data_IF_218432559597
#
_entry.id   IF_218432559597
#
_cell.length_a   1.000
_cell.length_b   1.000
_cell.length_c   1.000
_cell.angle_alpha   90.00
_cell.angle_beta   90.00
_cell.angle_gamma   90.00
#
_symmetry.space_group_name_H-M   'P 1'
#
loop_
_entity.id
_entity.type
_entity.pdbx_description
1 polymer ?
#
# COMPACT_ATOMS: atom_id res chain seq x y z
N UNK A 1 -10.22 2.80 -22.59
CA UNK A 1 -11.29 2.29 -22.22
C UNK A 1 -10.83 2.65 -20.72
N UNK A 2 -9.49 2.23 -19.59
CA UNK A 2 -9.05 1.93 -18.31
C UNK A 2 -9.41 3.71 -18.21
N UNK A 3 -8.76 4.86 -19.06
CA UNK A 3 -8.69 6.10 -18.86
C UNK A 3 -9.68 6.73 -18.05
N UNK A 4 -10.75 6.17 -18.74
CA UNK A 4 -12.22 6.92 -18.25
C UNK A 4 -12.82 6.40 -17.04
N UNK A 5 -12.83 5.22 -16.84
CA UNK A 5 -12.82 4.69 -15.74
C UNK A 5 -11.94 5.38 -14.46
N UNK A 6 -10.53 5.41 -14.61
CA UNK A 6 -10.04 6.37 -13.89
C UNK A 6 -10.73 7.31 -13.11
N UNK A 7 -10.82 8.40 -14.21
CA UNK A 7 -12.04 9.44 -13.82
C UNK A 7 -13.02 9.51 -12.67
N UNK A 8 -13.68 7.78 -12.66
CA UNK A 8 -14.52 7.91 -11.38
C UNK A 8 -13.94 7.41 -10.25
N UNK A 9 -12.75 7.33 -9.76
CA UNK A 9 -11.76 7.38 -8.80
C UNK A 9 -11.64 8.54 -8.00
N UNK A 10 -11.70 10.00 -8.24
CA UNK A 10 -11.42 11.27 -7.99
C UNK A 10 -11.41 11.17 -6.29
N UNK A 11 -12.70 11.11 -5.89
CA UNK A 11 -12.64 11.30 -4.38
C UNK A 11 -11.89 9.75 -3.79
N UNK A 12 -11.71 8.79 -4.07
CA UNK A 12 -11.19 7.52 -3.61
C UNK A 12 -9.48 7.77 -3.55
N UNK A 13 -8.89 8.52 -4.29
CA UNK A 13 -7.73 8.99 -4.65
C UNK A 13 -7.58 10.35 -3.91
N UNK A 14 -8.14 11.30 -3.84
CA UNK A 14 -8.34 11.93 -2.90
C UNK A 14 -8.48 12.19 -1.13
N UNK A 15 -9.61 11.47 -1.31
CA UNK A 15 -9.64 10.37 0.28
C UNK A 15 -7.72 9.50 0.46
N UNK A 16 -6.92 9.01 -0.47
CA UNK A 16 -6.06 8.26 -0.47
C UNK A 16 -4.22 9.24 -0.20
N UNK A 17 -4.85 10.78 -0.94
CA UNK A 17 -3.46 11.53 -0.82
C UNK A 17 -3.97 11.42 1.06
N UNK A 18 -5.35 12.17 0.76
CA UNK A 18 -5.30 12.75 2.34
C UNK A 18 -4.73 11.96 3.76
N UNK A 19 -5.06 10.69 3.42
CA UNK A 19 -4.91 9.76 4.89
C UNK A 19 -3.25 9.58 4.67
N UNK A 20 -2.56 9.65 3.48
CA UNK A 20 -1.29 8.86 3.77
C UNK A 20 -0.26 10.54 4.25
N UNK A 21 -0.65 11.25 3.73
CA UNK A 21 -0.63 13.19 4.00
C UNK A 21 -0.60 12.93 5.48
N UNK A 22 -1.98 12.53 6.40
CA UNK A 22 -2.32 13.18 7.13
C UNK A 22 -1.35 11.89 8.17
N UNK A 23 -0.81 10.83 7.69
CA UNK A 23 0.16 9.79 8.44
C UNK A 23 1.21 10.45 8.50
N UNK A 24 1.98 10.73 7.74
CA UNK A 24 3.33 11.20 7.13
C UNK A 24 3.69 12.76 8.58
N UNK A 25 2.99 13.77 8.43
CA UNK A 25 2.62 14.70 8.84
C UNK A 25 2.63 14.97 10.38
N UNK A 26 1.73 13.73 10.78
CA UNK A 26 2.22 13.14 12.50
C UNK A 26 3.06 12.57 12.79
N UNK A 27 4.40 12.36 11.53
CA UNK A 27 5.49 11.70 12.06
C UNK A 27 5.38 9.64 12.38
N UNK A 28 3.77 9.54 12.01
CA UNK A 28 3.92 7.88 11.62
C UNK A 28 4.46 7.53 10.18
N UNK A 29 4.33 5.99 10.34
CA UNK A 29 4.69 5.43 8.95
C UNK A 29 3.64 5.00 8.23
N UNK A 30 3.87 4.44 7.19
CA UNK A 30 3.38 3.46 6.38
C UNK A 30 3.94 1.75 5.84
N UNK A 31 3.34 1.23 6.01
CA UNK A 31 3.82 -0.53 6.10
C UNK A 31 2.83 -0.92 4.99
N UNK A 32 3.63 -0.93 3.78
CA UNK A 32 3.01 -1.38 2.62
C UNK A 32 3.66 -2.86 2.15
N UNK A 33 2.32 -3.63 1.77
CA UNK A 33 2.30 -5.08 1.16
C UNK A 33 1.67 -5.31 -0.11
N UNK A 34 2.53 -6.50 -0.52
CA UNK A 34 1.58 -6.98 -1.35
C UNK A 34 2.04 -8.48 -2.50
N UNK A 35 2.23 -9.00 -3.10
CA UNK A 35 2.92 -10.42 -3.60
C UNK A 35 3.25 -10.39 -5.04
N UNK A 36 4.21 -11.07 -5.29
CA UNK A 36 4.36 -11.16 -6.74
C UNK A 36 5.02 -9.59 -6.92
N UNK A 37 4.08 -9.10 -8.90
CA UNK A 37 4.66 -7.41 -9.30
C UNK A 37 3.90 -6.55 -7.96
N UNK A 38 2.66 -6.96 -7.06
CA UNK A 38 2.72 -6.04 -6.41
C UNK A 38 3.70 -5.89 -5.23
N UNK A 39 4.25 -7.07 -4.95
CA UNK A 39 5.63 -6.74 -3.66
C UNK A 39 6.92 -6.19 -4.58
N UNK A 40 6.56 -6.14 -5.91
CA UNK A 40 7.79 -5.31 -6.64
C UNK A 40 6.64 -3.80 -6.68
N UNK A 41 6.15 -3.40 -6.68
CA UNK A 41 5.14 -2.20 -6.86
C UNK A 41 5.40 -1.58 -5.14
N UNK A 42 5.25 -2.45 -4.10
CA UNK A 42 5.55 -1.86 -2.65
C UNK A 42 6.63 -1.40 -2.43
N UNK A 43 7.58 -2.52 -2.70
CA UNK A 43 9.25 -1.99 -2.82
C UNK A 43 9.48 -0.73 -3.28
N UNK A 44 8.95 -0.47 -4.82
CA UNK A 44 9.52 0.59 -5.78
C UNK A 44 8.85 2.07 -4.72
N UNK A 45 7.55 2.13 -4.57
CA UNK A 45 7.18 3.09 -4.19
C UNK A 45 7.45 3.16 -2.53
N UNK A 46 7.64 2.09 -1.67
CA UNK A 46 8.84 2.55 -0.53
C UNK A 46 10.08 2.85 -0.87
N UNK A 47 10.85 2.81 -1.92
CA UNK A 47 11.95 3.17 -1.84
C UNK A 47 11.70 4.81 -2.29
N UNK A 48 10.86 5.46 -3.04
CA UNK A 48 10.28 6.53 -3.59
C UNK A 48 10.42 7.37 -2.47
N UNK A 49 9.65 7.11 -1.35
CA UNK A 49 9.60 7.88 -0.28
C UNK A 49 10.80 7.67 0.40
N UNK A 50 11.39 6.41 1.18
CA UNK A 50 12.26 6.67 1.97
C UNK A 50 14.11 7.07 1.05
N UNK A 51 13.80 7.27 0.05
CA UNK A 51 15.18 8.22 -0.74
C UNK A 51 14.49 9.36 -1.14
N UNK A 52 14.00 9.23 -2.81
CA UNK A 52 13.31 10.45 -3.38
C UNK A 52 12.25 10.51 -4.22
N UNK A 53 11.32 10.53 -4.40
CA UNK A 53 10.78 10.46 -5.59
C UNK A 53 11.14 12.09 -6.99
N UNK A 54 10.89 12.86 -6.78
CA UNK A 54 11.13 13.34 -7.51
C UNK A 54 13.05 13.91 -7.38
N UNK A 55 13.64 13.98 -8.61
CA UNK A 55 15.03 14.41 -8.82
C UNK A 55 15.52 16.07 -8.41
N UNK A 56 14.28 16.44 -8.69
CA UNK A 56 14.89 18.31 -8.31
C UNK A 56 13.94 18.38 -6.91
N UNK A 57 14.03 17.57 -6.16
CA UNK A 57 13.26 17.44 -5.01
C UNK A 57 14.28 17.21 -4.02
N UNK A 58 14.81 18.14 -3.44
CA UNK A 58 16.08 17.69 -1.93
C UNK A 58 14.60 17.56 -1.10
N UNK A 59 14.21 16.31 -0.01
CA UNK A 59 13.74 16.25 1.14
C UNK A 59 14.33 15.41 1.90
N UNK A 60 13.93 15.69 3.10
CA UNK A 60 14.04 14.66 4.20
C UNK A 60 13.88 13.27 3.49
N UNK A 61 14.15 12.15 4.11
CA UNK A 61 13.08 10.87 4.09
C UNK A 61 11.84 10.78 4.52
N UNK A 62 11.23 10.13 4.31
CA UNK A 62 9.46 9.54 4.70
C UNK A 62 9.56 8.07 4.62
N UNK A 63 8.98 7.74 6.03
CA UNK A 63 9.00 6.05 6.38
C UNK A 63 8.10 5.70 5.62
N UNK A 64 7.84 5.45 4.40
CA UNK A 64 7.27 3.94 3.97
C UNK A 64 7.95 3.11 3.83
N UNK A 65 7.80 1.74 4.30
CA UNK A 65 8.29 0.56 4.70
C UNK A 65 7.53 -0.69 4.01
N UNK A 66 8.16 -1.38 3.13
CA UNK A 66 7.88 -2.61 2.52
C UNK A 66 7.90 -3.65 3.68
N UNK A 67 6.65 -4.61 3.61
CA UNK A 67 6.37 -5.91 4.17
C UNK A 67 6.98 -7.11 3.61
N UNK A 68 7.35 -6.75 2.58
CA UNK A 68 7.72 -8.17 1.35
C UNK A 68 9.71 -7.52 1.86
N UNK A 69 9.94 -8.48 2.75
CA UNK A 69 11.54 -7.88 4.00
C UNK A 69 12.69 -8.81 2.73
N UNK A 70 13.36 -9.38 3.36
CA UNK A 70 14.72 -9.81 2.98
C UNK A 70 14.21 -11.28 2.64
N UNK A 71 15.09 -11.93 2.12
CA UNK A 71 14.58 -13.79 1.69
C UNK A 71 14.36 -14.72 3.00
N UNK A 72 15.26 -13.87 4.27
CA UNK A 72 15.28 -14.80 5.55
C UNK A 72 14.40 -14.66 5.99
N UNK A 73 13.71 -13.25 6.54
CA UNK A 73 12.46 -13.16 6.98
C UNK A 73 11.53 -13.97 6.34
N UNK A 74 11.25 -13.99 4.87
CA UNK A 74 10.32 -14.80 3.81
C UNK A 74 10.22 -16.27 4.35
N UNK A 75 11.36 -16.95 4.43
CA UNK A 75 12.01 -17.90 4.56
C UNK A 75 11.36 -18.51 5.66
N UNK A 76 12.06 -17.79 6.67
CA UNK A 76 11.89 -18.59 8.43
C UNK A 76 10.14 -18.36 8.36
N UNK A 77 9.69 -17.74 7.59
CA UNK A 77 7.59 -17.18 8.30
C UNK A 77 7.20 -18.58 7.26
N UNK A 78 8.12 -18.91 6.05
CA UNK A 78 6.90 -19.70 5.42
C UNK A 78 7.77 -21.28 6.16
N UNK A 79 9.01 -21.61 6.94
CA UNK A 79 8.80 -22.36 7.55
C UNK A 79 8.59 -23.13 8.28
N UNK A 80 8.53 -21.80 9.51
CA UNK A 80 7.67 -21.87 10.70
C UNK A 80 6.92 -21.92 10.92
N UNK A 81 6.00 -21.64 10.11
CA UNK A 81 4.53 -20.83 10.53
C UNK A 81 3.61 -21.08 9.03
N UNK A 82 3.38 -20.08 8.09
CA UNK A 82 3.06 -19.97 6.77
C UNK A 82 3.03 -18.99 5.64
N UNK A 83 3.03 -18.97 4.43
CA UNK A 83 3.09 -18.00 3.52
C UNK A 83 1.72 -16.48 4.41
N UNK A 84 0.99 -17.37 4.74
CA UNK A 84 -0.15 -16.37 4.50
C UNK A 84 0.00 -15.76 6.08
N UNK A 85 1.11 -15.92 6.99
CA UNK A 85 1.29 -15.23 8.01
C UNK A 85 2.31 -14.24 8.04
N UNK A 86 2.83 -14.17 6.70
CA UNK A 86 4.39 -13.36 6.59
C UNK A 86 3.93 -11.67 7.01
N UNK A 87 2.90 -11.04 6.30
CA UNK A 87 2.49 -9.54 6.42
C UNK A 87 1.67 -9.66 7.69
N UNK A 88 1.02 -10.81 8.58
CA UNK A 88 0.14 -10.46 9.55
C UNK A 88 1.39 -10.45 10.52
N UNK A 89 2.61 -10.99 10.53
CA UNK A 89 3.28 -11.28 11.75
C UNK A 89 4.66 -10.12 11.88
N UNK A 90 4.73 -9.75 10.42
CA UNK A 90 5.68 -8.27 10.09
C UNK A 90 5.10 -7.20 10.52
N UNK A 91 3.73 -7.06 10.28
CA UNK A 91 2.99 -5.82 10.55
C UNK A 91 3.07 -5.63 12.51
N UNK A 92 2.61 -6.71 12.58
CA UNK A 92 2.33 -6.73 13.99
C UNK A 92 3.48 -6.23 14.73
N UNK A 93 4.91 -6.28 14.25
CA UNK A 93 6.15 -6.20 14.89
C UNK A 93 6.62 -5.01 14.97
N UNK A 94 5.96 -4.43 13.40
CA UNK A 94 6.86 -3.01 13.30
C UNK A 94 6.12 -1.84 13.38
N UNK A 95 4.42 -2.25 13.27
CA UNK A 95 3.14 -1.20 13.13
C UNK A 95 3.21 -1.12 14.96
N UNK A 96 2.91 0.40 14.81
CA UNK A 96 2.30 1.65 15.84
C UNK A 96 0.78 2.25 15.69
N UNK A 97 0.47 2.57 16.95
CA UNK A 97 -1.00 3.63 16.99
C UNK A 97 -0.46 5.23 16.16
N UNK A 98 -1.74 4.87 14.93
CA UNK A 98 -0.86 6.16 14.14
C UNK A 98 -0.87 5.67 12.94
N UNK A 99 0.07 4.58 12.47
CA UNK A 99 0.51 4.17 11.35
C UNK A 99 -0.40 4.21 10.72
N UNK A 100 0.07 3.57 9.25
CA UNK A 100 -1.25 3.23 7.98
C UNK A 100 -0.52 1.73 7.55
N UNK A 101 -1.32 1.56 7.32
CA UNK A 101 -1.29 -0.24 6.54
C UNK A 101 -1.76 0.01 4.75
N UNK A 102 -1.05 -0.31 3.66
CA UNK A 102 -0.77 -0.21 2.34
C UNK A 102 -1.26 -1.42 1.88
N UNK A 103 -2.02 -2.07 1.25
CA UNK A 103 -1.90 -3.54 1.31
C UNK A 103 -2.39 -3.39 -0.68
N UNK A 104 -1.07 -3.87 -1.19
CA UNK A 104 -1.42 -4.10 -3.30
C UNK A 104 -2.31 -5.53 -3.53
N UNK A 105 -3.06 -5.49 -4.43
CA UNK A 105 -3.67 -7.04 -4.34
C UNK A 105 -4.45 -6.77 -5.99
N UNK A 106 -4.53 -7.57 -7.02
CA UNK A 106 -5.18 -7.51 -8.04
C UNK A 106 -6.48 -8.15 -8.19
N UNK A 107 -6.43 -9.41 -7.22
CA UNK A 107 -7.35 -10.54 -7.03
C UNK A 107 -8.20 -9.72 -5.33
N UNK A 108 -7.75 -8.92 -4.66
CA UNK A 108 -8.18 -8.66 -3.51
C UNK A 108 -8.54 -9.97 -2.46
N UNK A 109 -7.91 -10.99 -2.61
CA UNK A 109 -8.23 -12.68 -2.07
C UNK A 109 -6.90 -13.35 -1.75
N UNK A 110 -6.10 -12.76 -1.91
CA UNK A 110 -4.81 -13.13 -0.90
C UNK A 110 -5.20 -13.30 0.25
N UNK A 111 -4.25 -14.67 0.86
CA UNK A 111 -4.56 -14.76 2.17
C UNK A 111 -3.85 -14.13 3.07
N UNK A 112 -2.82 -13.93 2.71
CA UNK A 112 -1.59 -12.93 3.64
C UNK A 112 -2.28 -11.24 3.38
N UNK A 113 -3.08 -10.89 2.60
CA UNK A 113 -3.30 -9.71 2.42
C UNK A 113 -4.90 -9.81 3.21
N UNK A 114 -5.79 -10.65 3.82
CA UNK A 114 -6.48 -10.54 4.23
C UNK A 114 -6.79 -10.74 5.89
N UNK A 115 -5.13 -11.35 6.15
CA UNK A 115 -4.84 -11.49 7.59
C UNK A 115 -4.19 -10.33 7.91
N UNK A 116 -3.33 -9.76 7.07
CA UNK A 116 -2.73 -8.28 7.38
C UNK A 116 -3.87 -7.42 7.59
N UNK A 117 -4.54 -7.61 7.14
CA UNK A 117 -6.30 -6.20 6.71
C UNK A 117 -6.96 -6.48 8.13
N UNK A 118 -6.87 -7.92 8.53
CA UNK A 118 -7.52 -8.23 9.91
C UNK A 118 -7.12 -7.64 11.42
N UNK A 119 -5.73 -8.07 11.07
CA UNK A 119 -4.47 -7.67 12.03
C UNK A 119 -4.49 -6.10 12.60
N UNK A 120 -4.87 -5.27 11.14
CA UNK A 120 -4.63 -3.89 11.23
C UNK A 120 -5.70 -3.34 11.99
N UNK A 121 -6.85 -3.76 11.71
CA UNK A 121 -8.17 -3.88 12.10
C UNK A 121 -8.91 -3.81 13.54
N UNK A 122 -7.89 -5.22 14.09
CA UNK A 122 -7.51 -5.77 15.84
C UNK A 122 -6.87 -4.55 16.48
N UNK A 123 -5.59 -3.65 15.41
CA UNK A 123 -4.47 -3.15 16.38
C UNK A 123 -5.30 -1.18 15.65
N UNK A 124 -6.69 -1.45 15.47
CA UNK A 124 -7.22 -0.23 15.54
C UNK A 124 -6.24 0.74 14.37
N UNK A 125 -5.34 0.70 13.45
CA UNK A 125 -4.62 0.81 12.54
C UNK A 125 -5.56 1.28 11.22
N UNK A 126 -5.59 2.19 10.43
CA UNK A 126 -5.97 2.57 9.48
C UNK A 126 -5.71 1.41 8.22
N UNK A 127 -6.39 1.47 7.51
CA UNK A 127 -5.92 0.23 6.41
C UNK A 127 -6.19 1.00 4.43
N UNK A 128 -5.40 1.20 3.80
CA UNK A 128 -5.61 1.73 2.50
C UNK A 128 -5.39 0.29 1.28
N UNK A 129 -6.40 0.07 0.36
CA UNK A 129 -5.99 -1.04 -0.21
C UNK A 129 -6.23 -0.74 -1.97
N UNK A 130 -4.85 -1.14 -2.44
CA UNK A 130 -5.25 -1.09 -4.22
C UNK A 130 -5.88 -1.95 -4.98
N UNK A 131 -6.90 -2.53 -5.12
CA UNK A 131 -7.32 -3.48 -5.57
C UNK A 131 -7.87 -4.00 -7.08
N UNK A 132 -7.98 -4.94 -7.74
CA UNK A 132 -8.16 -4.98 -9.14
C UNK A 132 -9.93 -5.82 -8.97
N UNK A 133 -10.40 -6.02 -10.10
CA UNK A 133 -11.71 -6.68 -10.59
C UNK A 133 -12.91 -6.06 -9.70
N UNK A 134 -13.63 -6.77 -8.49
CA UNK A 134 -14.81 -6.26 -7.80
C UNK A 134 -13.79 -5.94 -5.92
N UNK A 135 -12.58 -6.17 -6.09
CA UNK A 135 -12.03 -5.50 -4.41
C UNK A 135 -12.03 -6.67 -3.88
N UNK A 136 -12.48 -8.08 -4.34
CA UNK A 136 -12.41 -9.37 -3.29
C UNK A 136 -12.97 -8.93 -1.81
N UNK A 137 -12.08 -9.89 -1.75
CA UNK A 137 -12.55 -9.86 0.27
C UNK A 137 -11.66 -8.82 1.12
N UNK A 138 -10.88 -8.10 0.46
CA UNK A 138 -10.25 -7.23 0.95
C UNK A 138 -10.99 -5.70 0.90
N UNK A 139 -11.66 -5.65 -0.09
CA UNK A 139 -12.98 -4.48 -0.18
C UNK A 139 -13.28 -4.50 1.68
N UNK A 140 -13.92 -5.35 2.14
CA UNK A 140 -15.00 -4.85 3.18
C UNK A 140 -13.93 -4.89 4.74
N UNK A 141 -12.78 -5.26 4.27
CA UNK A 141 -11.65 -4.97 5.75
C UNK A 141 -10.77 -4.16 5.74
N UNK A 142 -10.51 -3.61 4.48
CA UNK A 142 -9.56 -1.64 4.49
C UNK A 142 -10.66 -1.11 4.63
N UNK A 143 -10.19 0.63 5.31
CA UNK A 143 -10.94 1.49 5.83
C UNK A 143 -11.04 2.06 4.14
N UNK A 144 -10.29 2.48 3.47
CA UNK A 144 -10.48 2.59 2.23
C UNK A 144 -9.52 1.60 1.02
N UNK A 145 -10.31 2.18 0.31
CA UNK A 145 -10.05 1.25 -1.01
C UNK A 145 -9.91 1.93 -2.72
N UNK A 146 -9.35 1.59 -3.64
CA UNK A 146 -9.00 2.42 -5.26
C UNK A 146 -8.81 0.65 -5.31
N UNK A 147 -10.35 1.08 -6.58
CA UNK A 147 -10.69 -0.80 -6.97
C UNK A 147 -10.48 -0.60 -8.63
N UNK A 148 -9.54 -1.19 -9.50
CA UNK A 148 -9.28 -0.82 -10.94
C UNK A 148 -10.03 -1.66 -11.45
N UNK A 149 -11.50 -1.42 -12.29
CA UNK A 149 -12.40 -1.91 -12.21
C UNK A 149 -12.41 -2.99 -13.90
N UNK A 150 -11.16 -3.84 -13.77
CA UNK A 150 -10.23 -4.86 -14.42
C UNK A 150 -10.13 -6.17 -14.46
N UNK A 151 -9.86 -6.86 -15.44
CA UNK A 151 -9.85 -8.33 -14.54
C UNK A 151 -8.49 -9.26 -15.09
N UNK A 152 -7.84 -8.33 -16.34
CA UNK A 152 -6.51 -8.47 -16.38
C UNK A 152 -5.16 -7.86 -15.55
N UNK A 153 -4.57 -8.96 -14.80
CA UNK A 153 -3.73 -8.55 -13.91
C UNK A 153 -2.53 -7.78 -14.32
N UNK A 154 -1.84 -7.99 -15.18
CA UNK A 154 -1.01 -6.61 -15.84
C UNK A 154 -1.52 -5.41 -15.96
N UNK A 155 -3.00 -5.22 -16.63
CA UNK A 155 -3.72 -3.98 -16.98
C UNK A 155 -3.98 -3.13 -15.37
N UNK A 156 -4.02 -4.34 -14.25
CA UNK A 156 -4.53 -3.99 -12.86
C UNK A 156 -2.86 -3.36 -12.38
N UNK A 157 -2.47 -4.01 -12.38
CA UNK A 157 -0.76 -3.77 -12.12
C UNK A 157 -0.22 -2.14 -12.83
N UNK A 158 -0.42 -2.05 -14.11
CA UNK A 158 0.04 -0.86 -14.46
C UNK A 158 -0.82 0.30 -14.26
N UNK A 159 -2.01 0.10 -13.76
CA UNK A 159 -2.77 1.26 -12.72
C UNK A 159 -2.59 1.57 -11.59
N UNK A 160 -1.84 0.51 -10.73
CA UNK A 160 -1.60 0.68 -9.65
C UNK A 160 -0.35 1.14 -9.01
N UNK A 161 0.75 0.75 -9.91
CA UNK A 161 1.91 1.43 -10.08
C UNK A 161 1.97 3.08 -10.43
N UNK A 162 0.90 3.19 -11.70
CA UNK A 162 0.72 4.92 -12.23
C UNK A 162 0.24 5.95 -10.94
N UNK A 163 -1.42 4.94 -10.25
CA UNK A 163 -1.63 5.73 -9.33
C UNK A 163 -0.91 5.67 -7.99
N UNK A 164 -0.22 5.01 -7.98
CA UNK A 164 1.05 4.52 -6.58
C UNK A 164 1.95 6.11 -6.67
N UNK A 165 2.48 6.57 -8.00
CA UNK A 165 3.21 7.80 -8.22
C UNK A 165 2.58 9.11 -8.33
N UNK A 166 1.24 9.08 -8.89
CA UNK A 166 0.61 10.24 -8.47
C UNK A 166 0.39 10.77 -7.46
N UNK A 167 -0.42 9.68 -6.40
CA UNK A 167 -0.69 10.04 -5.01
C UNK A 167 0.44 10.52 -4.27
N UNK A 168 1.67 9.82 -4.40
CA UNK A 168 3.15 9.84 -3.46
C UNK A 168 3.78 11.36 -3.90
N UNK A 169 3.21 11.51 -5.30
CA UNK A 169 3.63 12.94 -5.76
C UNK A 169 2.82 13.97 -5.35
N UNK A 170 1.85 13.68 -5.46
CA UNK A 170 0.75 14.63 -4.56
C UNK A 170 1.17 15.07 -3.31
N UNK A 171 1.28 13.61 -2.55
CA UNK A 171 1.47 14.17 -1.05
C UNK A 171 2.88 14.78 -0.95
N UNK A 172 3.78 14.32 -1.59
CA UNK A 172 5.01 14.87 -1.19
C UNK A 172 4.86 16.67 -1.78
N UNK A 173 4.08 16.91 -2.88
CA UNK A 173 4.12 18.29 -2.94
C UNK A 173 3.25 18.92 -1.89
N UNK A 174 2.78 18.69 -1.55
CA UNK A 174 1.47 19.25 -0.18
C UNK A 174 2.38 19.19 1.16
N UNK A 175 3.17 18.22 1.45
CA UNK A 175 4.06 18.10 2.33
C UNK A 175 5.36 18.97 2.41
N UNK A 176 5.84 19.43 1.07
CA UNK A 176 6.99 19.92 0.72
C UNK A 176 6.98 21.58 -0.02
N UNK A 177 5.56 21.72 0.26
CA UNK A 177 5.24 23.24 -0.60
C UNK A 177 6.06 24.43 -0.13
N UNK A 178 6.93 24.77 -0.94
CA UNK A 178 7.77 26.01 -0.59
C UNK A 178 6.83 26.96 -1.09
#
# INVERSE_FOLDING_TARGET
>A
MLKKKLFLLNDDISNAIKIIFDTLRKGNKILICGNGGSAADAQHLSAEFLIRLRPNVNRKPLPIISLSLDSSTMTACGNDYSFDDLFARTFEALAKKGDLLFCISTSGNSENIIKVLKKAKKMNIKSLSFLGNKGGKAKKLSSLNIIIPHTNTARIQEAHIFLGHFILESVERTLFKK
#
